data_IF_516630021747
#
_entry.id   IF_516630021747
#
_cell.length_a   1.000
_cell.length_b   1.000
_cell.length_c   1.000
_cell.angle_alpha   90.00
_cell.angle_beta   90.00
_cell.angle_gamma   90.00
#
_symmetry.space_group_name_H-M   'P 1'
#
loop_
_entity.id
_entity.type
_entity.pdbx_description
1 polymer ?
#
# COMPACT_ATOMS: atom_id res chain seq x y z
N UNK A 1 -3.33 19.02 -19.56
CA UNK A 1 -4.43 18.84 -18.67
C UNK A 1 -4.44 18.15 -17.36
N UNK A 2 -4.05 19.17 -16.49
CA UNK A 2 -4.09 18.89 -15.06
C UNK A 2 -5.04 18.03 -14.33
N UNK A 3 -4.60 16.86 -14.41
CA UNK A 3 -5.57 15.94 -13.31
C UNK A 3 -5.33 16.33 -12.04
N UNK A 4 -6.68 16.90 -11.37
CA UNK A 4 -6.87 17.67 -10.37
C UNK A 4 -7.55 16.55 -9.56
N UNK A 5 -6.36 15.39 -8.52
CA UNK A 5 -6.80 15.18 -7.48
C UNK A 5 -7.62 15.34 -6.81
N UNK A 6 -8.35 15.23 -6.67
CA UNK A 6 -10.09 15.70 -5.29
C UNK A 6 -9.65 15.23 -4.28
N UNK A 7 -8.49 14.75 -3.47
CA UNK A 7 -8.71 13.93 -2.01
C UNK A 7 -7.24 13.80 -2.04
N UNK A 8 -6.48 15.55 -0.81
CA UNK A 8 -5.71 15.51 -0.29
C UNK A 8 -5.95 15.03 1.15
N UNK A 9 -6.26 13.76 1.50
CA UNK A 9 -6.04 13.02 2.89
C UNK A 9 -5.00 13.15 2.92
N UNK A 10 -4.50 14.21 4.21
CA UNK A 10 -3.45 14.02 4.82
C UNK A 10 -3.22 12.78 5.19
N UNK A 11 -2.44 12.15 4.97
CA UNK A 11 -1.65 11.00 5.78
C UNK A 11 -0.33 10.99 6.58
N UNK A 12 -1.16 10.95 8.08
CA UNK A 12 -0.77 11.66 9.11
C UNK A 12 1.05 10.52 9.16
N UNK A 13 1.40 9.76 7.91
CA UNK A 13 2.61 8.97 8.17
C UNK A 13 3.39 8.96 6.75
N UNK A 14 4.77 8.50 6.82
CA UNK A 14 5.52 9.01 5.96
C UNK A 14 5.12 8.33 4.85
N UNK A 15 5.32 8.78 3.17
CA UNK A 15 5.21 7.84 1.95
C UNK A 15 5.96 7.02 1.79
N UNK A 16 5.80 5.99 0.72
CA UNK A 16 6.68 5.13 0.91
C UNK A 16 8.14 5.62 -0.29
N UNK A 17 9.17 5.63 0.36
CA UNK A 17 10.46 5.96 -0.53
C UNK A 17 11.32 5.17 -0.80
N UNK A 18 11.09 3.95 -0.28
CA UNK A 18 11.66 2.69 -0.73
C UNK A 18 11.69 1.51 -0.06
N UNK A 19 12.96 0.77 -0.17
CA UNK A 19 13.29 -0.57 0.75
C UNK A 19 13.03 0.02 2.14
N UNK A 20 13.84 1.03 2.18
CA UNK A 20 14.38 1.40 3.60
C UNK A 20 13.37 1.70 4.82
N UNK A 21 12.09 2.08 4.39
CA UNK A 21 11.25 2.53 4.91
C UNK A 21 9.56 1.76 4.52
N UNK A 22 10.13 0.47 3.80
CA UNK A 22 9.05 -0.81 3.35
C UNK A 22 8.21 -0.86 4.75
N UNK A 23 8.76 -1.58 5.44
CA UNK A 23 8.37 -2.30 6.91
C UNK A 23 7.16 -1.11 7.50
N UNK A 24 7.93 -0.01 7.62
CA UNK A 24 6.86 1.26 8.68
C UNK A 24 5.90 1.46 7.82
N UNK A 25 6.14 1.71 6.48
CA UNK A 25 5.20 2.35 5.87
C UNK A 25 4.04 0.99 5.49
N UNK A 26 3.92 0.03 5.22
CA UNK A 26 3.50 -1.21 5.47
C UNK A 26 2.34 -1.71 6.88
N UNK A 27 3.19 -1.20 8.03
CA UNK A 27 2.47 -0.89 8.99
C UNK A 27 1.17 0.10 9.11
N UNK A 28 1.75 1.11 8.83
CA UNK A 28 0.83 2.53 9.00
C UNK A 28 -0.10 2.55 7.64
N UNK A 29 0.28 2.47 6.87
CA UNK A 29 -1.05 2.41 5.58
C UNK A 29 -2.18 0.83 5.84
N UNK A 30 -1.39 0.06 6.92
CA UNK A 30 -2.57 -1.12 7.14
C UNK A 30 -3.27 -0.26 8.35
N UNK A 31 -2.98 0.20 9.41
CA UNK A 31 -3.85 0.41 10.44
C UNK A 31 -4.56 1.64 9.73
N UNK A 32 -4.23 2.68 8.64
CA UNK A 32 -5.19 3.32 8.12
C UNK A 32 -6.22 2.59 7.49
N UNK A 33 -5.69 1.87 6.56
CA UNK A 33 -7.20 0.96 5.67
C UNK A 33 -8.28 0.17 6.70
N UNK A 34 -7.48 -0.27 8.16
CA UNK A 34 -8.09 -0.83 9.47
C UNK A 34 -9.11 0.07 9.61
N UNK A 35 -8.71 1.10 9.76
CA UNK A 35 -9.75 2.40 10.38
C UNK A 35 -10.63 2.93 9.23
N UNK A 36 -10.57 2.69 8.04
CA UNK A 36 -11.33 2.67 7.29
C UNK A 36 -12.17 1.54 6.55
N UNK A 37 -12.15 0.06 7.67
CA UNK A 37 -12.91 -1.44 7.00
C UNK A 37 -12.21 -1.69 5.70
N UNK A 38 -11.31 -1.42 5.30
CA UNK A 38 -11.07 -1.81 3.98
C UNK A 38 -9.72 -2.73 3.46
N UNK A 39 -9.23 -3.02 4.80
CA UNK A 39 -7.83 -3.63 4.65
C UNK A 39 -8.24 -5.31 3.76
N UNK A 40 -9.47 -5.49 4.08
CA UNK A 40 -9.45 -6.82 4.05
C UNK A 40 -9.76 -7.07 2.22
N UNK A 41 -10.09 -6.22 1.40
CA UNK A 41 -10.29 -6.57 -0.02
C UNK A 41 -8.62 -6.09 -0.69
N UNK A 42 -7.31 -5.98 0.06
CA UNK A 42 -6.19 -5.69 -0.19
C UNK A 42 -5.49 -6.99 -0.07
N UNK A 43 -6.52 -7.95 0.83
CA UNK A 43 -5.89 -8.89 0.69
C UNK A 43 -6.41 -10.93 0.29
N UNK A 44 -7.98 -9.98 0.46
CA UNK A 44 -9.03 -11.22 -0.33
C UNK A 44 -9.37 -11.14 -1.38
N UNK A 45 -8.94 -10.20 -2.14
CA UNK A 45 -9.92 -9.69 -3.18
C UNK A 45 -11.58 -9.77 -3.34
N UNK A 46 -12.31 -9.70 -2.24
CA UNK A 46 -13.44 -9.71 -2.26
C UNK A 46 -14.29 -8.40 -3.42
N UNK A 47 -15.61 -9.05 -3.90
CA UNK A 47 -16.03 -8.16 -4.60
C UNK A 47 -16.81 -6.62 -3.82
N UNK A 48 -16.28 -6.00 -3.52
CA UNK A 48 -16.89 -4.72 -2.57
C UNK A 48 -15.80 -3.76 -3.37
N UNK A 49 -17.00 -3.14 -4.42
CA UNK A 49 -16.56 -2.32 -5.24
C UNK A 49 -16.14 -0.66 -4.48
N UNK A 50 -17.01 -0.24 -3.34
CA UNK A 50 -16.94 0.92 -2.31
C UNK A 50 -15.44 0.49 -1.80
N UNK A 51 -15.28 -0.32 -1.12
CA UNK A 51 -14.03 -1.00 0.11
C UNK A 51 -12.83 -1.10 -0.80
N UNK A 52 -13.12 -1.32 -2.39
CA UNK A 52 -11.81 -1.38 -2.78
C UNK A 52 -11.49 -0.35 -3.49
N UNK A 53 -12.01 0.61 -3.97
CA UNK A 53 -12.06 2.33 -3.95
C UNK A 53 -11.42 2.76 -3.02
N UNK A 54 -12.36 2.49 -1.82
CA UNK A 54 -11.76 3.59 -0.64
C UNK A 54 -9.91 2.84 -0.57
N UNK A 55 -9.58 1.73 -0.84
CA UNK A 55 -8.44 1.02 -0.54
C UNK A 55 -7.47 1.76 -1.49
N UNK A 56 -7.93 1.57 -2.53
CA UNK A 56 -6.79 2.10 -3.60
C UNK A 56 -6.61 3.26 -3.75
N UNK A 57 -7.63 3.90 -3.36
CA UNK A 57 -7.59 5.64 -2.95
C UNK A 57 -6.27 5.82 -1.92
N UNK A 58 -6.36 5.33 -0.88
CA UNK A 58 -6.03 5.41 -0.02
C UNK A 58 -4.35 4.82 0.06
N UNK A 59 -3.85 3.47 -0.99
CA UNK A 59 -2.78 3.20 -1.37
C UNK A 59 -1.84 4.15 -2.65
N UNK A 60 -2.43 5.19 -3.34
CA UNK A 60 -2.17 5.82 -3.98
C UNK A 60 -1.67 6.97 -3.35
N UNK A 61 -2.29 7.42 -2.52
CA UNK A 61 -1.67 9.07 -1.41
C UNK A 61 -0.78 8.30 -0.15
N UNK A 62 -0.34 6.95 -0.40
CA UNK A 62 0.57 7.14 0.34
C UNK A 62 2.01 6.51 -0.20
N UNK A 63 1.72 6.29 -1.64
CA UNK A 63 3.22 6.26 -2.30
C UNK A 63 3.47 7.70 -3.14
N UNK A 64 4.47 8.28 -3.46
CA UNK A 64 5.37 8.86 -4.44
C UNK A 64 4.38 8.80 -5.81
N UNK A 65 4.52 9.82 -7.03
CA UNK A 65 4.15 9.90 -7.77
C UNK A 65 4.88 8.91 -8.94
N UNK A 66 6.61 8.62 -9.11
CA UNK A 66 6.91 8.00 -9.60
C UNK A 66 6.35 6.46 -9.21
N UNK A 67 5.83 5.96 -8.05
CA UNK A 67 5.46 4.75 -7.77
C UNK A 67 4.17 4.37 -8.41
N UNK A 68 2.83 5.65 -8.48
CA UNK A 68 2.06 5.71 -8.96
C UNK A 68 1.88 4.75 -10.37
N UNK A 69 2.94 5.04 -11.46
CA UNK A 69 3.05 4.61 -12.44
C UNK A 69 3.32 2.93 -12.61
N UNK A 70 3.79 2.25 -11.52
CA UNK A 70 3.95 0.87 -10.73
C UNK A 70 2.62 0.34 -10.55
N UNK A 71 1.67 0.82 -10.07
CA UNK A 71 0.28 0.75 -9.65
C UNK A 71 -0.78 0.55 -10.50
N UNK A 72 -0.74 1.58 -11.35
CA UNK A 72 -2.00 2.59 -12.26
C UNK A 72 -2.49 1.36 -13.18
N UNK A 73 -1.50 0.18 -13.59
CA UNK A 73 -2.20 -0.45 -14.40
C UNK A 73 -3.06 -2.26 -13.47
N UNK A 74 -2.97 -1.48 -12.13
CA UNK A 74 -3.83 -2.81 -11.31
C UNK A 74 -5.16 -2.38 -11.05
N UNK A 75 -6.00 -3.22 -11.14
CA UNK A 75 -7.42 -3.32 -11.59
C UNK A 75 -7.79 -2.83 -10.04
N UNK A 76 -7.63 -3.93 -9.08
CA UNK A 76 -8.12 -3.90 -7.56
C UNK A 76 -6.69 -3.62 -7.11
N UNK A 77 -7.33 -3.39 -5.52
CA UNK A 77 -6.60 -3.09 -4.44
C UNK A 77 -5.39 -4.34 -4.15
N UNK A 78 -6.50 -5.23 -3.96
CA UNK A 78 -5.21 -6.36 -3.58
C UNK A 78 -3.84 -6.58 -4.38
N UNK A 79 -4.13 -6.42 -6.10
CA UNK A 79 -2.71 -6.01 -7.19
C UNK A 79 -2.04 -4.97 -7.01
N UNK A 80 -2.41 -3.77 -6.25
CA UNK A 80 -1.95 -3.32 -5.60
C UNK A 80 -0.66 -3.16 -4.77
N UNK A 81 -1.34 -3.51 -3.58
CA UNK A 81 -0.95 -4.60 -2.54
C UNK A 81 0.24 -5.25 -2.88
N UNK A 82 0.09 -6.29 -3.71
CA UNK A 82 0.60 -7.60 -3.78
C UNK A 82 1.70 -6.77 -5.07
N UNK A 83 2.14 -6.04 -5.32
CA UNK A 83 3.19 -4.93 -6.38
C UNK A 83 3.63 -4.40 -5.98
N UNK A 84 3.11 -3.49 -5.04
CA UNK A 84 4.16 -2.90 -3.81
C UNK A 84 5.07 -3.94 -2.83
N UNK A 85 4.13 -5.03 -2.69
CA UNK A 85 4.93 -5.80 -1.68
C UNK A 85 5.85 -6.55 -2.54
N UNK A 86 5.72 -6.82 -4.04
CA UNK A 86 6.65 -7.46 -4.62
C UNK A 86 8.03 -6.31 -4.84
N UNK A 87 7.75 -5.00 -4.79
CA UNK A 87 8.56 -4.38 -5.70
C UNK A 87 9.76 -4.02 -4.32
N UNK A 88 9.23 -3.79 -2.79
CA UNK A 88 10.14 -3.08 -2.06
C UNK A 88 9.99 -4.28 -0.24
N UNK A 89 8.91 -5.34 -0.68
CA UNK A 89 9.51 -6.28 0.46
C UNK A 89 11.08 -6.90 0.37
N UNK A 90 11.68 -6.53 1.28
CA UNK A 90 13.08 -7.32 0.80
C UNK A 90 12.63 -8.69 1.12
N UNK A 91 12.63 -9.39 0.30
CA UNK A 91 12.60 -10.97 -0.02
C UNK A 91 14.49 -11.28 0.90
N UNK A 92 14.71 -10.97 2.04
CA UNK A 92 15.86 -11.24 2.58
C UNK A 92 15.90 -12.44 3.44
N UNK A 93 15.72 -13.49 2.75
CA UNK A 93 15.86 -14.86 3.69
C UNK A 93 16.31 -14.63 4.73
N UNK A 94 17.86 -13.81 5.09
CA UNK A 94 18.59 -13.84 6.32
C UNK A 94 18.34 -12.95 7.19
N UNK A 95 16.96 -12.28 8.27
CA UNK A 95 16.29 -11.72 8.78
C UNK A 95 15.97 -12.74 9.53
N UNK A 96 16.14 -14.17 9.25
CA UNK A 96 15.05 -15.14 10.16
C UNK A 96 16.12 -15.77 10.96
N UNK A 97 17.35 -15.32 11.17
CA UNK A 97 18.59 -15.84 11.93
C UNK A 97 18.75 -15.51 12.82
N UNK A 98 19.36 -15.83 14.24
CA UNK A 98 19.41 -15.21 15.38
C UNK A 98 17.96 -14.80 15.87
N UNK A 99 17.03 -15.14 17.25
CA UNK A 99 17.55 -16.12 17.96
C UNK A 99 16.83 -17.34 18.22
N UNK A 100 17.53 -18.36 18.15
CA UNK A 100 18.04 -19.55 19.34
C UNK A 100 18.48 -19.28 20.32
N UNK A 101 18.12 -19.02 21.66
CA UNK A 101 18.81 -19.42 22.56
C UNK A 101 18.08 -18.94 23.86
#
# INVERSE_FOLDING_TARGET
>A
MSVILPYAVSSNFEKLTGRANYDTWKVAIRYHLEDRESYAVCITATENAEKDRKARSALVSSVPSAVIKEIQSCENAKEMWDRLSKLYEDKNPNRFVSLVL
#
